data_IF_866693141750
#
_entry.id   IF_866693141750
#
_cell.length_a   1.000
_cell.length_b   1.000
_cell.length_c   1.000
_cell.angle_alpha   90.00
_cell.angle_beta   90.00
_cell.angle_gamma   90.00
#
_symmetry.space_group_name_H-M   'P 1'
#
loop_
_entity.id
_entity.type
_entity.pdbx_description
1 polymer ?
#
# COMPACT_ATOMS: atom_id res chain seq x y z
N UNK A 1 -17.08 3.66 -8.28
CA UNK A 1 -15.21 3.14 -8.54
C UNK A 1 -14.94 3.80 -7.18
N UNK A 2 -14.23 3.67 -6.11
CA UNK A 2 -13.26 4.10 -5.24
C UNK A 2 -12.37 4.80 -6.21
N UNK A 3 -12.06 5.76 -6.12
CA UNK A 3 -11.26 6.76 -6.60
C UNK A 3 -9.47 6.42 -5.23
N UNK A 4 -9.30 5.11 -5.47
CA UNK A 4 -7.92 4.85 -4.68
C UNK A 4 -7.04 6.04 -4.87
N UNK A 5 -6.36 6.45 -4.69
CA UNK A 5 -5.14 6.93 -4.69
C UNK A 5 -4.05 6.21 -5.17
N UNK A 6 -3.38 6.88 -6.78
CA UNK A 6 -2.94 5.47 -7.65
C UNK A 6 -1.35 5.33 -7.17
N UNK A 7 -0.98 6.18 -5.95
CA UNK A 7 0.16 6.04 -5.08
C UNK A 7 0.01 4.82 -4.29
N UNK A 8 -0.95 4.75 -3.82
CA UNK A 8 -1.54 3.30 -2.91
C UNK A 8 -1.15 1.79 -3.57
N UNK A 9 -2.29 2.23 -4.37
CA UNK A 9 -2.35 1.34 -5.89
C UNK A 9 -0.58 0.70 -6.39
N UNK A 10 0.12 1.88 -6.56
CA UNK A 10 1.88 1.58 -6.70
C UNK A 10 2.42 1.15 -5.83
N UNK A 11 2.46 1.42 -4.45
CA UNK A 11 3.13 0.75 -3.87
C UNK A 11 2.59 -0.87 -3.51
N UNK A 12 1.76 -1.42 -3.93
CA UNK A 12 0.76 -2.56 -3.39
C UNK A 12 1.43 -3.39 -4.61
N UNK A 13 1.34 -2.74 -5.58
CA UNK A 13 1.47 -3.47 -7.01
C UNK A 13 3.23 -3.66 -6.96
N UNK A 14 4.19 -3.05 -6.46
CA UNK A 14 5.62 -3.19 -5.96
C UNK A 14 5.65 -3.81 -5.00
N UNK A 15 4.93 -4.07 -3.69
CA UNK A 15 5.09 -5.21 -2.75
C UNK A 15 4.65 -6.68 -3.48
N UNK A 16 3.34 -6.76 -4.20
CA UNK A 16 3.28 -7.90 -4.97
C UNK A 16 4.02 -8.41 -5.79
N UNK A 17 5.62 -7.43 -6.80
CA UNK A 17 6.41 -7.59 -7.60
C UNK A 17 7.43 -8.44 -6.00
N UNK A 18 8.00 -7.52 -5.27
CA UNK A 18 8.44 -8.18 -3.82
C UNK A 18 8.23 -9.52 -3.71
N UNK A 19 7.19 -9.68 -3.45
CA UNK A 19 6.61 -11.42 -2.59
C UNK A 19 7.07 -11.90 -4.34
N UNK A 20 6.75 -11.99 -5.39
CA UNK A 20 6.72 -13.10 -6.33
C UNK A 20 8.27 -12.85 -6.56
N UNK A 21 9.38 -12.52 -6.28
CA UNK A 21 10.75 -12.14 -6.33
C UNK A 21 10.82 -13.12 -5.41
N UNK A 22 10.59 -13.41 -4.36
CA UNK A 22 11.11 -14.06 -2.55
C UNK A 22 12.39 -12.91 -2.39
N UNK A 23 12.19 -11.82 -3.15
CA UNK A 23 13.38 -11.19 -2.14
C UNK A 23 13.47 -10.96 -0.58
N UNK A 24 12.26 -10.58 -0.18
CA UNK A 24 12.08 -9.96 1.26
C UNK A 24 11.09 -10.67 1.96
N UNK A 25 11.10 -11.10 3.13
CA UNK A 25 10.14 -12.20 3.70
C UNK A 25 9.27 -11.31 4.46
N UNK A 26 9.51 -10.41 5.28
CA UNK A 26 8.60 -9.17 5.73
C UNK A 26 8.07 -8.07 4.73
N UNK A 27 6.86 -9.02 3.75
CA UNK A 27 5.81 -7.92 2.67
C UNK A 27 5.39 -6.96 3.57
N UNK A 28 5.16 -6.73 5.06
CA UNK A 28 4.60 -5.47 5.56
C UNK A 28 5.61 -4.27 5.82
N UNK A 29 7.41 -4.49 6.08
CA UNK A 29 7.79 -3.69 5.77
C UNK A 29 8.13 -3.40 4.31
N UNK A 30 8.13 -4.29 3.44
CA UNK A 30 8.42 -3.67 2.02
C UNK A 30 7.04 -3.27 1.33
N UNK A 31 5.78 -3.40 2.55
CA UNK A 31 4.19 -2.26 1.99
C UNK A 31 5.16 -1.25 2.25
N UNK A 32 5.84 -0.62 3.47
CA UNK A 32 5.91 0.15 4.33
C UNK A 32 7.41 1.23 3.50
N UNK A 33 8.12 0.69 3.11
CA UNK A 33 9.11 1.17 2.32
C UNK A 33 8.64 1.65 0.78
N UNK A 34 7.50 0.88 0.55
CA UNK A 34 7.47 1.07 -1.11
C UNK A 34 6.07 2.44 -1.11
N UNK A 35 5.36 2.51 -0.03
CA UNK A 35 3.98 3.80 0.80
C UNK A 35 5.64 4.88 0.89
N UNK A 36 6.20 4.65 1.76
CA UNK A 36 7.60 6.29 1.88
C UNK A 36 8.02 6.72 0.80
N UNK A 37 8.52 5.93 -0.11
CA UNK A 37 9.14 6.11 -1.64
C UNK A 37 8.17 6.92 -2.25
N UNK A 38 6.38 7.29 -2.21
CA UNK A 38 5.55 7.84 -2.56
C UNK A 38 5.16 8.93 -1.71
N UNK A 39 5.69 9.61 -0.84
CA UNK A 39 5.25 10.44 0.66
C UNK A 39 3.91 9.88 0.96
N UNK A 40 3.66 8.19 1.08
CA UNK A 40 2.88 7.59 2.16
C UNK A 40 3.49 7.35 3.31
N UNK A 41 3.19 8.37 3.96
CA UNK A 41 3.09 7.36 5.28
C UNK A 41 1.89 7.08 6.19
N UNK A 42 1.84 5.42 6.98
CA UNK A 42 0.81 5.28 7.14
C UNK A 42 1.21 4.80 9.21
N UNK A 43 0.24 4.97 9.44
CA UNK A 43 0.84 4.02 11.28
C UNK A 43 -0.79 2.66 10.71
N UNK A 44 -1.07 2.88 9.71
CA UNK A 44 -2.73 1.75 10.10
C UNK A 44 -1.69 -0.18 9.90
N UNK A 45 -1.54 -0.63 11.05
CA UNK A 45 -0.95 -1.86 10.97
C UNK A 45 -1.87 -2.99 10.59
N UNK A 46 -3.11 -2.74 10.59
CA UNK A 46 -4.21 -3.85 10.32
C UNK A 46 -4.95 -3.27 8.76
N UNK A 47 -4.62 -1.94 8.62
CA UNK A 47 -4.80 -1.87 6.66
C UNK A 47 -3.39 -2.68 6.27
N UNK A 48 -1.81 -2.38 6.80
CA UNK A 48 -1.17 -2.90 6.03
C UNK A 48 -0.87 -4.56 6.45
N UNK A 49 -1.37 -5.43 6.96
CA UNK A 49 -1.07 -7.03 7.15
C UNK A 49 -2.51 -7.10 6.49
N UNK A 50 -3.70 -6.67 6.27
CA UNK A 50 -4.83 -7.18 5.39
C UNK A 50 -4.41 -7.37 3.85
N UNK A 51 -3.54 -5.68 3.49
CA UNK A 51 -3.01 -5.91 2.30
C UNK A 51 -2.43 -6.54 1.72
N UNK A 52 -1.26 -6.95 2.73
CA UNK A 52 -0.31 -7.95 2.60
C UNK A 52 -1.14 -9.21 2.52
N UNK A 53 -2.08 -9.85 3.32
CA UNK A 53 -2.41 -11.26 3.22
C UNK A 53 -3.46 -10.64 1.56
N UNK A 54 -3.73 -10.18 0.75
CA UNK A 54 -4.43 -10.07 -0.05
C UNK A 54 -3.41 -10.30 -1.15
N UNK A 55 -2.47 -9.54 -1.64
CA UNK A 55 -0.99 -9.79 -2.12
C UNK A 55 -0.85 -11.03 -1.99
N UNK A 56 -0.68 -11.32 -0.69
CA UNK A 56 -0.15 -12.90 -0.98
C UNK A 56 -1.19 -14.13 -1.40
N UNK A 57 -2.69 -13.52 -1.54
CA UNK A 57 -3.97 -14.34 -2.04
C UNK A 57 -3.85 -14.30 -3.37
N UNK A 58 -3.44 -12.97 -3.88
CA UNK A 58 -3.85 -12.53 -5.63
C UNK A 58 -2.38 -11.42 -5.82
N UNK A 59 -2.03 -12.33 -7.04
CA UNK A 59 -0.73 -11.49 -7.35
C UNK A 59 -1.12 -10.07 -8.43
N UNK A 60 -2.59 -9.92 -9.16
CA UNK A 60 -2.97 -8.89 -8.97
C UNK A 60 -4.16 -8.06 -7.84
N UNK A 61 -3.58 -8.15 -7.04
CA UNK A 61 -4.71 -7.76 -5.45
C UNK A 61 -4.88 -6.21 -5.99
N UNK A 62 -5.86 -5.53 -6.14
CA UNK A 62 -6.11 -3.85 -6.24
C UNK A 62 -6.91 -3.84 -4.42
N UNK A 63 -6.05 -2.92 -3.73
CA UNK A 63 -6.58 -2.13 -2.44
C UNK A 63 -8.35 -2.11 -2.74
N UNK A 64 -8.94 -2.36 -1.66
CA UNK A 64 -10.59 -2.70 -1.59
C UNK A 64 -10.69 -0.88 -1.01
N UNK A 65 -9.62 -0.93 0.25
CA UNK A 65 -10.03 0.37 1.27
C UNK A 65 -8.85 1.23 1.21
N UNK A 66 -8.65 2.53 1.82
CA UNK A 66 -7.46 2.61 2.04
C UNK A 66 -6.94 2.71 3.31
N UNK A 67 -5.97 3.27 4.29
CA UNK A 67 -5.60 3.72 5.47
C UNK A 67 -6.89 4.85 6.14
N UNK A 68 -6.88 3.78 7.35
CA UNK A 68 -7.45 5.14 8.40
C UNK A 68 -7.00 6.48 8.49
N UNK A 69 -5.70 6.50 8.77
CA UNK A 69 -5.08 7.80 9.02
C UNK A 69 -4.35 8.39 7.16
N UNK A 70 -4.68 7.79 5.95
CA UNK A 70 -4.77 7.84 4.78
C UNK A 70 -5.25 9.44 4.91
N UNK A 71 -3.86 10.23 4.18
CA UNK A 71 -4.58 12.12 3.66
C UNK A 71 -3.97 12.15 2.47
N UNK A 72 -4.94 12.01 0.95
CA UNK A 72 -4.67 11.92 -0.20
C UNK A 72 -4.26 13.66 -0.29
N UNK A 73 -2.91 13.57 -1.08
CA UNK A 73 -1.72 14.75 -1.26
C UNK A 73 -2.74 16.12 -2.00
N UNK A 74 -3.69 15.73 -2.41
CA UNK A 74 -4.48 17.02 -2.95
C UNK A 74 -5.24 17.95 -1.65
N UNK A 75 -5.74 16.92 -0.46
CA UNK A 75 -5.87 17.70 1.22
C UNK A 75 -4.85 18.43 1.23
N UNK A 76 -3.74 18.28 1.35
CA UNK A 76 -2.10 18.97 1.66
C UNK A 76 -1.95 20.30 1.47
N UNK A 77 -2.35 20.67 -0.04
CA UNK A 77 -2.18 21.90 -0.43
C UNK A 77 -3.32 23.27 -0.37
N UNK A 78 -4.35 22.69 0.73
CA UNK A 78 -5.58 23.82 1.52
C UNK A 78 -5.93 24.23 2.11
N UNK A 79 -5.17 24.79 2.71
CA UNK A 79 -5.26 25.39 3.98
C UNK A 79 -4.67 26.53 4.51
#
# INVERSE_FOLDING_TARGET
MTSHDADLQAAVDATSVVHDTGEQEDLVEALREALAERDVETSDEEWLRRTVEGIKADRNYVIDSEPSDFVPRRDREGS
#
